data_IF_960032606446
#
_entry.id   IF_960032606446
#
_cell.length_a   1.000
_cell.length_b   1.000
_cell.length_c   1.000
_cell.angle_alpha   90.00
_cell.angle_beta   90.00
_cell.angle_gamma   90.00
#
_symmetry.space_group_name_H-M   'P 1'
#
loop_
_entity.id
_entity.type
_entity.pdbx_description
1 polymer ?
#
# COMPACT_ATOMS: atom_id res chain seq x y z
N UNK A 1 6.57 18.64 -0.20
CA UNK A 1 5.99 18.01 0.08
C UNK A 1 5.46 17.12 1.27
N UNK A 2 4.30 16.49 1.84
CA UNK A 2 3.76 16.32 3.32
C UNK A 2 4.46 15.42 3.74
N UNK A 3 5.14 15.25 4.90
CA UNK A 3 6.01 14.25 5.05
C UNK A 3 5.53 12.75 5.37
N UNK A 4 3.86 12.43 5.45
CA UNK A 4 3.14 11.26 4.77
C UNK A 4 3.31 10.85 3.98
N UNK A 5 3.19 11.31 2.73
CA UNK A 5 3.06 11.19 1.10
C UNK A 5 4.34 10.93 1.03
N UNK A 6 5.74 11.34 1.75
CA UNK A 6 7.02 11.01 1.44
C UNK A 6 7.23 9.74 1.84
N UNK A 7 6.13 9.38 3.17
CA UNK A 7 6.66 7.81 3.61
C UNK A 7 5.48 6.90 2.79
N UNK A 8 4.82 7.25 2.29
CA UNK A 8 4.05 6.02 1.23
C UNK A 8 4.50 6.05 -0.07
N UNK A 9 4.91 6.91 -0.51
CA UNK A 9 6.18 6.97 -1.82
C UNK A 9 7.14 5.97 -1.51
N UNK A 10 7.91 6.20 -0.22
CA UNK A 10 9.37 5.26 0.42
C UNK A 10 8.46 4.20 0.48
N UNK A 11 7.91 3.87 0.95
CA UNK A 11 7.25 2.44 1.43
C UNK A 11 7.07 1.65 -0.07
N UNK A 12 5.89 2.43 -0.81
CA UNK A 12 5.69 1.86 -2.36
C UNK A 12 6.82 1.63 -2.77
N UNK A 13 7.81 1.95 -2.72
CA UNK A 13 9.22 1.73 -3.57
C UNK A 13 10.02 0.66 -2.84
N UNK A 14 9.96 0.46 -1.61
CA UNK A 14 10.62 -0.76 -1.01
C UNK A 14 9.54 -1.86 -1.32
N UNK A 15 8.50 -1.91 -1.67
CA UNK A 15 7.33 -2.89 -2.23
C UNK A 15 7.63 -3.13 -3.38
N UNK A 16 8.01 -2.39 -4.25
CA UNK A 16 8.38 -2.43 -6.16
C UNK A 16 9.79 -3.42 -5.97
N UNK A 17 10.63 -2.99 -5.30
CA UNK A 17 11.29 -3.46 -5.12
C UNK A 17 11.26 -5.27 -4.48
N UNK A 18 10.91 -5.06 -3.69
CA UNK A 18 10.77 -6.37 -3.63
C UNK A 18 9.56 -7.45 -4.34
N UNK A 19 8.38 -7.02 -4.82
CA UNK A 19 7.64 -7.30 -5.82
C UNK A 19 8.16 -7.73 -7.14
N UNK A 20 9.38 -7.05 -7.29
CA UNK A 20 10.22 -7.71 -8.51
C UNK A 20 11.04 -8.41 -8.39
N UNK A 21 11.58 -8.61 -7.04
CA UNK A 21 12.81 -9.69 -6.57
C UNK A 21 11.71 -11.49 -6.80
N UNK A 22 10.82 -10.89 -6.15
CA UNK A 22 9.95 -11.94 -6.19
C UNK A 22 9.54 -12.79 -7.61
N UNK A 23 9.04 -11.19 -8.88
CA UNK A 23 8.95 -11.58 -9.90
C UNK A 23 10.18 -12.37 -10.65
N UNK A 24 11.43 -12.04 -10.62
CA UNK A 24 12.71 -12.11 -10.84
C UNK A 24 12.99 -13.65 -10.75
N UNK A 25 12.88 -13.97 -9.58
CA UNK A 25 13.03 -15.65 -9.07
C UNK A 25 11.97 -16.38 -9.82
N UNK A 26 10.49 -16.57 -9.55
CA UNK A 26 9.60 -16.85 -10.40
C UNK A 26 10.03 -17.19 -11.67
N UNK A 27 10.76 -15.91 -12.62
CA UNK A 27 10.87 -16.17 -14.07
C UNK A 27 12.39 -17.16 -14.25
N UNK A 28 12.91 -17.09 -13.20
CA UNK A 28 14.53 -17.47 -13.08
C UNK A 28 13.73 -19.06 -13.36
N UNK A 29 12.97 -19.51 -12.34
CA UNK A 29 12.23 -20.57 -12.28
C UNK A 29 12.01 -21.35 -13.21
N UNK A 30 10.96 -20.94 -14.31
CA UNK A 30 10.15 -20.64 -15.08
C UNK A 30 11.22 -21.08 -16.57
N UNK A 31 12.18 -20.64 -15.97
CA UNK A 31 13.29 -20.33 -17.82
C UNK A 31 14.22 -21.42 -17.56
N UNK A 32 14.78 -21.82 -16.29
CA UNK A 32 15.35 -23.15 -15.70
C UNK A 32 15.10 -23.87 -14.69
N UNK A 33 14.60 -24.40 -14.01
CA UNK A 33 13.82 -25.03 -13.00
C UNK A 33 15.05 -25.52 -12.43
N UNK A 34 15.45 -24.78 -10.99
CA UNK A 34 16.20 -24.88 -10.25
C UNK A 34 15.53 -25.15 -8.19
N UNK A 35 14.10 -24.94 -8.23
CA UNK A 35 13.71 -25.12 -7.25
C UNK A 35 11.90 -24.97 -7.08
N UNK A 36 11.54 -25.86 -7.63
CA UNK A 36 10.03 -25.63 -7.13
C UNK A 36 9.12 -24.60 -6.74
N UNK A 37 9.65 -24.78 -4.88
CA UNK A 37 8.92 -24.16 -4.03
C UNK A 37 9.19 -22.56 -4.47
N UNK A 38 10.10 -22.07 -4.92
CA UNK A 38 9.77 -20.57 -6.14
C UNK A 38 8.18 -19.59 -6.12
N UNK A 39 7.31 -21.43 -6.29
CA UNK A 39 6.21 -20.77 -7.16
C UNK A 39 5.15 -20.35 -5.69
N UNK A 40 5.84 -20.71 -4.87
CA UNK A 40 5.09 -19.60 -3.34
C UNK A 40 5.37 -18.55 -3.22
N UNK A 41 6.39 -17.66 -3.55
CA UNK A 41 6.66 -16.59 -3.80
C UNK A 41 5.53 -15.48 -4.84
N UNK A 42 4.90 -16.51 -5.41
CA UNK A 42 3.49 -15.61 -6.64
C UNK A 42 2.42 -14.96 -6.10
N UNK A 43 2.13 -15.16 -4.94
CA UNK A 43 0.90 -14.37 -3.90
C UNK A 43 1.51 -13.14 -3.49
N UNK A 44 2.78 -13.51 -2.85
CA UNK A 44 3.73 -12.36 -2.22
C UNK A 44 4.09 -11.26 -3.24
N UNK A 45 4.69 -11.65 -4.85
CA UNK A 45 4.59 -11.27 -5.46
C UNK A 45 3.45 -10.02 -5.94
N UNK A 46 2.58 -10.92 -6.37
CA UNK A 46 1.23 -10.00 -6.35
C UNK A 46 0.66 -9.07 -5.48
N UNK A 47 0.97 -9.62 -3.92
CA UNK A 47 0.57 -8.59 -2.90
C UNK A 47 1.64 -7.23 -2.96
N UNK A 48 2.41 -7.67 -3.21
CA UNK A 48 4.18 -6.15 -2.96
C UNK A 48 3.45 -5.29 -4.45
N UNK A 49 3.23 -5.91 -5.74
CA UNK A 49 3.17 -5.14 -6.66
C UNK A 49 1.87 -4.25 -6.59
N UNK A 50 0.37 -5.06 -6.37
CA UNK A 50 -0.60 -4.60 -6.66
C UNK A 50 -1.15 -3.39 -5.36
N UNK A 51 -0.81 -4.37 -4.06
CA UNK A 51 -0.96 -3.54 -2.81
C UNK A 51 0.15 -2.19 -2.34
N UNK A 52 1.28 -3.20 -2.24
CA UNK A 52 2.06 -2.53 -1.36
C UNK A 52 3.20 -1.22 -2.70
N UNK A 53 3.14 -1.74 -3.40
CA UNK A 53 3.45 -0.44 -4.34
C UNK A 53 2.22 0.02 -5.56
N UNK A 54 1.22 -0.49 -6.02
CA UNK A 54 0.28 0.61 -7.52
C UNK A 54 -0.34 1.49 -6.46
N UNK A 55 -1.19 0.61 -5.21
CA UNK A 55 -2.00 1.47 -4.59
C UNK A 55 -1.53 2.55 -3.41
N UNK A 56 -0.60 1.88 -2.89
CA UNK A 56 0.20 2.61 -1.95
C UNK A 56 1.06 3.90 -2.29
N UNK A 57 1.27 3.63 -3.24
CA UNK A 57 1.95 5.02 -4.50
C UNK A 57 0.67 6.28 -4.98
N UNK A 58 -0.45 5.73 -5.32
CA UNK A 58 -1.31 5.59 -5.70
C UNK A 58 -2.14 6.99 -4.45
N UNK A 59 -1.85 6.31 -3.21
CA UNK A 59 -2.20 6.87 -2.18
C UNK A 59 -1.28 8.01 -2.25
N UNK A 60 -0.45 7.75 -1.52
CA UNK A 60 0.79 8.64 -1.22
C UNK A 60 0.63 10.08 -2.08
N UNK A 61 0.96 9.87 -3.77
CA UNK A 61 0.40 10.84 -5.03
C UNK A 61 -0.82 11.74 -4.61
N UNK A 62 -1.96 10.98 -4.21
CA UNK A 62 -2.96 11.53 -4.05
C UNK A 62 -3.62 12.43 -2.97
N UNK A 63 -2.95 11.87 -1.82
CA UNK A 63 -2.77 13.11 -0.47
C UNK A 63 -1.90 14.20 -0.72
N UNK A 64 -1.19 14.29 -1.77
CA UNK A 64 -0.11 15.48 -2.36
C UNK A 64 -0.68 16.29 -3.13
N UNK A 65 -1.49 15.79 -3.92
CA UNK A 65 -2.47 16.38 -5.35
C UNK A 65 -3.33 16.81 -4.74
N UNK A 66 -3.80 16.37 -3.71
CA UNK A 66 -5.54 16.95 -3.58
C UNK A 66 -5.59 18.18 -2.95
N UNK A 67 -6.70 18.91 -3.21
CA UNK A 67 -6.67 20.54 -2.68
C UNK A 67 -6.84 20.97 -1.22
N UNK A 68 -5.51 21.96 -1.32
CA UNK A 68 -5.12 22.35 -0.20
C UNK A 68 -6.39 23.43 0.79
N UNK A 69 -6.63 23.25 1.97
CA UNK A 69 -7.69 24.14 2.86
C UNK A 69 -7.11 25.75 2.63
N UNK A 70 -7.61 26.80 2.58
CA UNK A 70 -7.85 28.26 2.19
C UNK A 70 -7.36 28.78 3.64
N UNK A 71 -7.91 27.88 4.27
CA UNK A 71 -8.26 28.58 6.19
C UNK A 71 -8.13 27.73 6.94
N UNK A 72 -7.28 27.59 8.21
CA UNK A 72 -6.90 27.14 9.01
C UNK A 72 -5.28 26.00 8.70
N UNK A 73 -5.77 24.75 9.03
CA UNK A 73 -4.82 23.95 8.94
C UNK A 73 -4.38 23.49 7.68
N UNK A 74 -3.36 23.37 6.57
CA UNK A 74 -3.28 23.44 5.05
C UNK A 74 -3.89 22.25 4.44
N UNK A 75 -4.34 21.07 5.81
CA UNK A 75 -4.61 19.47 5.20
C UNK A 75 -5.29 18.75 6.57
N UNK A 76 -5.87 19.91 7.54
CA UNK A 76 -7.17 19.32 8.50
C UNK A 76 -6.16 17.92 9.24
N UNK A 77 -6.40 17.46 10.42
CA UNK A 77 -5.96 16.20 11.13
C UNK A 77 -5.65 15.35 10.17
N UNK A 78 -3.94 14.63 9.95
CA UNK A 78 -3.64 13.68 9.45
C UNK A 78 -3.51 12.71 10.21
N UNK A 79 -4.38 12.54 11.13
CA UNK A 79 -4.26 11.42 11.89
C UNK A 79 -5.13 10.49 11.11
N UNK A 80 -5.67 10.12 10.74
CA UNK A 80 -6.63 9.21 9.34
C UNK A 80 -5.56 8.07 8.34
N UNK A 81 -5.47 9.59 7.81
CA UNK A 81 -4.31 8.86 7.13
C UNK A 81 -3.10 8.37 6.82
N UNK A 82 -2.68 8.73 8.87
CA UNK A 82 -1.19 7.98 9.41
C UNK A 82 -1.69 6.84 9.64
N UNK A 83 -3.03 6.20 9.90
CA UNK A 83 -3.61 5.24 10.31
C UNK A 83 -4.22 4.32 9.09
N UNK A 84 -3.88 4.91 8.19
CA UNK A 84 -4.00 4.21 6.92
C UNK A 84 -2.72 3.60 6.83
N UNK A 85 -1.73 4.29 6.62
CA UNK A 85 -0.83 4.26 5.97
C UNK A 85 -0.07 2.65 7.19
N UNK A 86 -0.07 2.67 8.36
CA UNK A 86 0.17 2.23 9.05
C UNK A 86 -0.84 0.59 9.03
N UNK A 87 -1.86 0.60 8.74
CA UNK A 87 -2.66 -0.22 8.87
C UNK A 87 -2.59 -1.05 7.41
N UNK A 88 -2.13 -0.49 6.34
CA UNK A 88 -1.87 -0.64 5.11
C UNK A 88 -0.55 -1.71 4.80
N UNK A 89 0.63 -0.90 5.53
CA UNK A 89 1.81 -1.79 5.36
C UNK A 89 2.11 -2.91 6.24
N UNK A 90 0.86 -3.20 7.35
CA UNK A 90 0.67 -4.22 8.75
C UNK A 90 -0.17 -5.27 7.66
N UNK A 91 -1.15 -4.68 6.92
CA UNK A 91 -1.94 -5.65 6.16
C UNK A 91 -0.97 -6.34 5.19
N UNK A 92 -0.33 -5.58 4.35
CA UNK A 92 0.33 -6.19 3.65
C UNK A 92 1.42 -7.37 4.28
N UNK A 93 2.39 -6.94 5.63
CA UNK A 93 3.19 -7.54 6.16
C UNK A 93 2.52 -8.78 6.76
N UNK A 94 0.95 -9.29 7.28
CA UNK A 94 0.27 -10.07 7.47
C UNK A 94 -0.10 -11.14 6.25
N UNK A 95 -0.35 -10.12 4.98
CA UNK A 95 -0.49 -11.38 3.96
C UNK A 95 0.57 -11.95 3.77
N UNK A 96 2.34 -11.81 3.18
CA UNK A 96 2.95 -11.95 3.18
C UNK A 96 3.61 -13.48 4.02
N UNK A 97 2.76 -13.18 5.37
CA UNK A 97 2.62 -14.38 6.44
C UNK A 97 2.15 -15.56 6.27
N UNK A 98 1.40 -15.03 5.15
CA UNK A 98 0.36 -16.26 4.97
C UNK A 98 0.46 -17.53 4.76
N UNK A 99 1.80 -18.13 4.58
CA UNK A 99 2.65 -19.58 4.26
C UNK A 99 2.71 -19.74 5.33
N UNK A 100 3.00 -19.44 6.54
CA UNK A 100 3.18 -20.25 7.85
C UNK A 100 1.46 -20.36 8.43
N UNK A 101 0.82 -19.30 8.48
CA UNK A 101 -0.23 -18.96 8.96
C UNK A 101 -1.25 -18.38 8.12
N UNK A 102 -2.28 -19.09 7.37
CA UNK A 102 -3.34 -18.47 6.70
C UNK A 102 -4.37 -17.79 7.22
N UNK A 103 -4.42 -18.03 8.33
CA UNK A 103 -5.64 -17.24 9.04
C UNK A 103 -5.06 -15.42 8.38
N UNK A 104 -3.41 -15.07 8.23
CA UNK A 104 -2.99 -13.70 8.68
C UNK A 104 -3.46 -13.44 7.08
N UNK A 105 -3.72 -14.42 5.72
CA UNK A 105 -4.14 -14.08 4.69
C UNK A 105 -5.67 -12.29 5.20
N UNK A 106 -6.31 -13.53 5.73
CA UNK A 106 -7.65 -12.69 6.10
C UNK A 106 -7.64 -11.48 6.66
N UNK A 107 -6.85 -11.36 8.31
CA UNK A 107 -6.08 -10.41 8.87
C UNK A 107 -5.93 -9.42 7.39
N UNK A 108 -4.97 -9.69 7.11
CA UNK A 108 -3.98 -8.64 5.88
C UNK A 108 -4.77 -8.18 5.60
N UNK A 109 -5.98 -8.62 4.94
CA UNK A 109 -6.79 -7.81 3.88
C UNK A 109 -7.95 -7.36 4.35
N UNK A 110 -9.00 -7.57 5.56
CA UNK A 110 -9.23 -6.69 6.62
C UNK A 110 -8.89 -5.16 6.97
N UNK A 111 -7.03 -5.44 7.59
CA UNK A 111 -6.67 -4.46 7.93
C UNK A 111 -6.27 -3.40 6.52
N UNK A 112 -5.70 -3.83 4.77
CA UNK A 112 -5.85 -3.05 4.06
C UNK A 112 -6.95 -2.53 3.23
N UNK A 113 -8.47 -3.35 3.52
CA UNK A 113 -9.90 -2.47 3.59
C UNK A 113 -9.86 -1.42 4.60
N UNK A 114 -9.87 -1.99 5.64
CA UNK A 114 -9.81 -1.00 6.55
C UNK A 114 -8.55 0.62 6.48
N UNK A 115 -7.89 0.25 5.71
CA UNK A 115 -6.42 1.12 5.53
C UNK A 115 -7.49 1.94 4.33
N UNK A 116 -8.06 1.06 3.40
CA UNK A 116 -8.51 2.72 2.04
C UNK A 116 -9.49 3.33 2.86
N UNK A 117 -10.62 2.59 3.35
CA UNK A 117 -11.69 3.09 3.88
C UNK A 117 -11.27 4.68 4.46
N UNK A 118 -10.72 4.63 5.89
CA UNK A 118 -10.06 5.68 6.38
C UNK A 118 -8.91 6.46 5.54
N UNK A 119 -8.26 6.04 4.49
CA UNK A 119 -8.19 6.91 3.99
C UNK A 119 -8.60 7.76 2.73
N UNK A 120 -9.42 6.90 2.49
CA UNK A 120 -10.46 7.97 1.45
C UNK A 120 -11.38 8.98 2.23
N UNK A 121 -11.86 8.14 4.09
CA UNK A 121 -12.48 9.48 5.16
C UNK A 121 -11.61 10.02 5.36
N UNK A 122 -10.24 10.23 5.48
CA UNK A 122 -9.50 11.40 5.96
C UNK A 122 -9.00 12.63 4.49
N UNK A 123 -9.14 11.60 3.54
CA UNK A 123 -8.54 12.68 2.00
C UNK A 123 -10.01 13.25 1.74
N UNK A 124 -11.43 12.76 2.00
CA UNK A 124 -12.39 13.22 0.99
C UNK A 124 -12.67 14.69 1.63
N UNK A 125 -12.53 14.80 3.10
CA UNK A 125 -13.06 16.55 3.25
C UNK A 125 -12.27 17.69 2.68
N UNK A 126 -11.10 17.11 2.02
CA UNK A 126 -10.85 18.02 1.44
C UNK A 126 -11.36 18.59 -0.39
N UNK A 127 -11.91 17.17 -0.65
CA UNK A 127 -12.56 17.64 -1.84
C UNK A 127 -14.00 18.53 -2.08
N UNK A 128 -13.55 19.28 -2.51
CA UNK A 128 -15.03 20.83 -2.59
C UNK A 128 -15.56 21.02 -3.85
N UNK A 129 -16.97 21.00 -3.84
CA UNK A 129 -17.62 21.08 -5.55
C UNK A 129 -17.03 23.05 -5.88
N UNK A 130 -16.52 22.81 -7.68
CA UNK A 130 -16.06 24.01 -7.58
C UNK A 130 -17.16 24.83 -7.83
N UNK A 131 -17.20 25.99 -7.50
CA UNK A 131 -18.20 27.43 -7.91
C UNK A 131 -19.31 27.39 -7.06
N UNK A 132 -19.05 27.30 -5.56
CA UNK A 132 -20.36 27.45 -4.42
C UNK A 132 -19.17 27.77 -3.34
#
# INVERSE_FOLDING_TARGET
MPRLSVWLVRASFIHLMLGLLCGALILAEKGVPFYAPVWHLFPLHMEFLLIGWLIQLAMGVAFWIVPRFSRGASRGPETLVWLSWALLNAGILSAAFQFWFPVMLAVGRILEVVACILFIVGSWRRIKPHGI
#
